data_IF_006381579233
#
_entry.id   IF_006381579233
#
_cell.length_a   1.000
_cell.length_b   1.000
_cell.length_c   1.000
_cell.angle_alpha   90.00
_cell.angle_beta   90.00
_cell.angle_gamma   90.00
#
_symmetry.space_group_name_H-M   'P 1'
#
loop_
_entity.id
_entity.type
_entity.pdbx_description
1 polymer ?
#
# COMPACT_ATOMS: atom_id res chain seq x y z
N UNK A 1 -20.29 7.66 7.31
CA UNK A 1 -19.36 8.80 6.03
C UNK A 1 -18.21 8.14 5.08
N UNK A 2 -18.77 7.90 3.26
CA UNK A 2 -17.62 7.38 3.05
C UNK A 2 -16.73 9.03 3.01
N UNK A 3 -15.42 8.25 3.29
CA UNK A 3 -14.20 8.82 3.42
C UNK A 3 -13.84 9.00 1.75
N UNK A 4 -14.08 9.90 0.73
CA UNK A 4 -13.51 9.80 -0.35
C UNK A 4 -11.97 10.03 0.40
N UNK A 5 -11.10 8.94 0.38
CA UNK A 5 -9.89 8.71 0.38
C UNK A 5 -9.00 9.24 -0.99
N UNK A 6 -8.29 10.11 -1.68
CA UNK A 6 -7.82 10.39 -2.65
C UNK A 6 -6.53 9.73 -2.49
N UNK A 7 -6.51 8.16 -3.05
CA UNK A 7 -5.39 7.39 -3.43
C UNK A 7 -4.13 7.96 -3.68
N UNK A 8 -4.36 8.90 -4.72
CA UNK A 8 -2.72 9.48 -5.59
C UNK A 8 -2.77 10.33 -4.86
N UNK A 9 -3.03 11.20 -3.50
CA UNK A 9 -2.29 11.99 -2.93
C UNK A 9 -1.90 11.39 -1.42
N UNK A 10 -2.12 10.27 -0.95
CA UNK A 10 -1.36 8.86 -0.43
C UNK A 10 0.02 8.56 -0.79
N UNK A 11 -0.56 8.26 -2.34
CA UNK A 11 0.71 7.41 -2.76
C UNK A 11 1.95 8.47 -2.72
N UNK A 12 1.35 9.83 -3.41
CA UNK A 12 2.34 10.97 -3.17
C UNK A 12 3.00 11.18 -2.10
N UNK A 13 2.25 10.81 -0.87
CA UNK A 13 2.64 11.24 0.59
C UNK A 13 3.52 10.05 0.64
N UNK A 14 3.51 8.75 0.48
CA UNK A 14 3.85 7.89 0.77
C UNK A 14 5.41 7.67 0.25
N UNK A 15 5.72 7.97 -1.51
CA UNK A 15 6.83 8.64 -1.74
C UNK A 15 7.66 9.50 -1.34
N UNK A 16 7.08 10.38 -0.88
CA UNK A 16 7.72 11.62 0.44
C UNK A 16 8.16 11.23 1.39
N UNK A 17 7.61 9.95 2.10
CA UNK A 17 7.95 9.66 3.72
C UNK A 17 9.36 8.79 3.57
N UNK A 18 9.33 8.30 2.47
CA UNK A 18 10.64 6.86 2.07
C UNK A 18 11.78 7.37 1.87
N UNK A 19 13.10 6.68 2.17
CA UNK A 19 14.09 7.24 2.26
C UNK A 19 14.12 7.20 0.11
N UNK A 20 15.24 8.03 -0.18
CA UNK A 20 15.94 8.59 -1.48
C UNK A 20 16.05 7.32 -2.20
N UNK A 21 16.60 6.28 -2.00
CA UNK A 21 17.39 5.12 -2.51
C UNK A 21 16.34 3.91 -2.10
N UNK A 22 15.19 4.31 -1.67
CA UNK A 22 13.93 3.11 -1.05
C UNK A 22 13.62 2.18 -2.70
N UNK A 23 13.51 1.13 -2.74
CA UNK A 23 13.22 0.50 -3.78
C UNK A 23 11.68 0.52 -3.85
N UNK A 24 11.00 0.31 -2.85
CA UNK A 24 9.29 0.76 -2.66
C UNK A 24 9.37 2.07 -3.09
N UNK A 25 10.03 2.99 -3.12
CA UNK A 25 9.74 4.69 -3.71
C UNK A 25 9.71 4.33 -5.22
N UNK A 26 10.96 3.55 -5.89
CA UNK A 26 11.40 3.68 -7.29
C UNK A 26 9.90 2.73 -8.10
N UNK A 27 9.41 1.75 -7.07
CA UNK A 27 8.40 0.77 -7.99
C UNK A 27 6.64 1.60 -7.91
N UNK A 28 6.90 2.50 -6.64
CA UNK A 28 5.86 3.64 -6.65
C UNK A 28 5.38 4.26 -7.45
N UNK A 29 6.61 5.20 -8.37
CA UNK A 29 6.73 5.96 -9.51
C UNK A 29 5.66 5.79 -10.46
N UNK A 30 5.78 4.59 -11.04
CA UNK A 30 5.05 3.62 -12.26
C UNK A 30 4.21 3.11 -11.62
N UNK A 31 3.07 2.95 -10.25
CA UNK A 31 2.45 2.12 -9.97
C UNK A 31 1.01 2.09 -10.55
N UNK A 32 -0.01 0.87 -11.58
CA UNK A 32 -0.67 1.05 -11.83
C UNK A 32 -2.14 1.03 -10.65
N UNK A 33 -2.80 2.02 -10.70
CA UNK A 33 -4.13 1.89 -10.06
C UNK A 33 -4.86 0.79 -9.44
N UNK A 34 -5.21 0.86 -8.00
CA UNK A 34 -5.48 -0.82 -7.33
C UNK A 34 -7.02 -0.70 -7.54
N UNK A 35 -7.29 -1.30 -6.33
CA UNK A 35 -9.29 -1.57 -5.89
C UNK A 35 -9.21 -1.50 -4.82
N UNK A 36 -10.22 -0.80 -4.25
CA UNK A 36 -10.81 -1.28 -2.44
C UNK A 36 -11.57 -2.19 -2.56
N UNK A 37 -10.95 -3.28 -1.51
CA UNK A 37 -11.43 -4.42 -1.09
C UNK A 37 -12.13 -4.30 0.10
N UNK A 38 -11.87 -3.45 0.84
CA UNK A 38 -12.74 -3.05 2.45
C UNK A 38 -13.13 -1.78 2.05
N UNK A 39 -13.83 -1.18 3.39
CA UNK A 39 -14.07 0.42 3.78
C UNK A 39 -12.07 0.33 3.96
N UNK A 40 -11.52 -0.42 4.46
CA UNK A 40 -10.07 0.11 5.27
C UNK A 40 -8.72 -0.21 4.44
N UNK A 41 -9.07 -1.13 3.36
CA UNK A 41 -7.92 -1.35 2.39
C UNK A 41 -8.34 -1.31 1.14
N UNK A 42 -7.24 -0.60 0.62
CA UNK A 42 -6.68 -0.87 -0.77
C UNK A 42 -5.74 -1.80 -1.35
N UNK A 43 -6.18 -2.52 -2.27
CA UNK A 43 -5.11 -3.65 -3.01
C UNK A 43 -4.63 -3.13 -4.27
N UNK A 44 -3.10 -2.75 -4.53
CA UNK A 44 -2.32 -2.74 -5.80
C UNK A 44 -2.22 -4.38 -6.23
N UNK A 45 -1.90 -5.36 -5.51
CA UNK A 45 -1.63 -6.83 -6.19
C UNK A 45 -2.73 -7.72 -5.64
N UNK A 46 -2.71 -8.46 -6.63
CA UNK A 46 -4.05 -9.39 -6.47
C UNK A 46 -3.44 -10.69 -5.59
N UNK A 47 -4.14 -10.91 -4.53
CA UNK A 47 -4.02 -11.49 -3.42
C UNK A 47 -4.67 -13.08 -3.45
N UNK A 48 -5.15 -13.32 -4.50
CA UNK A 48 -5.52 -14.67 -5.08
C UNK A 48 -4.51 -15.53 -5.00
N UNK A 49 -4.79 -16.63 -3.62
CA UNK A 49 -3.88 -17.74 -3.42
C UNK A 49 -2.46 -17.06 -2.60
N UNK A 50 -2.32 -16.31 -1.44
CA UNK A 50 -1.21 -15.46 -1.42
C UNK A 50 -0.91 -15.96 -0.72
N UNK A 51 0.76 -15.79 -0.53
CA UNK A 51 1.76 -16.34 -0.05
C UNK A 51 1.86 -18.56 -0.32
N UNK A 52 1.37 -18.52 -1.43
CA UNK A 52 1.71 -19.87 -2.57
C UNK A 52 2.51 -19.53 -3.39
N UNK A 53 3.01 -20.40 -4.00
CA UNK A 53 4.59 -20.55 -5.35
C UNK A 53 3.42 -20.37 -6.26
N UNK A 54 3.81 -19.46 -7.11
CA UNK A 54 3.09 -19.05 -8.40
C UNK A 54 2.05 -17.62 -7.82
N UNK A 55 1.97 -17.42 -6.51
CA UNK A 55 1.38 -16.07 -6.20
C UNK A 55 1.93 -14.69 -6.55
N UNK A 56 1.23 -13.88 -6.77
CA UNK A 56 1.80 -12.71 -7.33
C UNK A 56 1.93 -11.72 -5.40
N UNK A 57 0.58 -12.23 -4.83
CA UNK A 57 1.20 -12.00 -3.40
C UNK A 57 2.35 -13.01 -2.67
N UNK A 58 3.20 -11.93 -2.51
CA UNK A 58 4.09 -13.24 -1.25
C UNK A 58 4.43 -11.90 -1.14
N UNK A 59 4.41 -12.26 0.69
CA UNK A 59 4.53 -11.00 1.47
C UNK A 59 5.34 -10.96 2.23
N UNK A 60 6.41 -10.14 2.22
CA UNK A 60 7.66 -9.71 2.90
C UNK A 60 7.62 -9.05 4.59
N UNK A 61 7.03 -7.60 4.00
CA UNK A 61 7.36 -7.17 5.41
C UNK A 61 6.08 -5.83 5.41
N UNK A 62 5.87 -5.42 6.60
CA UNK A 62 5.19 -3.82 6.90
C UNK A 62 6.30 -2.73 6.95
N UNK A 63 5.69 -1.63 6.28
CA UNK A 63 6.06 -0.30 6.75
C UNK A 63 5.18 0.39 7.11
N UNK A 64 5.35 0.95 8.16
CA UNK A 64 4.22 1.95 8.94
C UNK A 64 4.45 3.55 8.90
N UNK A 65 3.52 4.04 8.40
CA UNK A 65 3.74 5.90 8.25
C UNK A 65 2.50 6.02 9.05
N UNK A 66 2.51 7.36 9.32
CA UNK A 66 1.75 8.44 10.36
C UNK A 66 1.12 9.49 9.26
N UNK A 67 0.08 9.48 9.20
CA UNK A 67 -0.34 10.27 7.90
C UNK A 67 -1.05 11.87 8.90
N UNK A 68 -0.97 12.66 8.55
CA UNK A 68 -1.08 14.16 8.87
C UNK A 68 -2.90 14.04 9.18
N UNK A 69 -3.78 13.37 8.51
CA UNK A 69 -5.22 13.57 8.34
C UNK A 69 -5.79 12.27 8.30
N UNK A 70 -4.78 11.00 8.02
CA UNK A 70 -5.60 10.03 8.14
C UNK A 70 -5.44 9.30 8.89
N UNK A 71 -4.75 8.93 10.11
CA UNK A 71 -3.88 8.57 11.11
C UNK A 71 -2.58 7.69 10.61
N UNK A 72 -2.63 6.09 11.52
CA UNK A 72 -1.58 5.60 10.64
C UNK A 72 -2.02 4.56 9.91
N UNK A 73 -0.96 4.30 8.69
CA UNK A 73 -1.24 3.49 7.62
C UNK A 73 -0.86 2.65 7.64
N UNK A 74 -0.55 1.14 7.27
CA UNK A 74 0.35 0.38 6.93
C UNK A 74 0.14 0.08 5.82
N UNK A 75 1.67 -0.50 5.10
CA UNK A 75 2.15 -0.73 3.58
C UNK A 75 2.08 -1.75 3.63
N UNK A 76 1.62 -3.00 3.34
CA UNK A 76 1.71 -4.60 2.70
C UNK A 76 2.83 -4.56 1.98
N UNK A 77 3.92 -4.75 2.00
CA UNK A 77 5.36 -4.86 1.36
C UNK A 77 5.61 -6.73 0.77
N UNK A 78 5.16 -6.71 -0.55
CA UNK A 78 5.93 -8.07 -0.92
C UNK A 78 6.99 -8.05 -1.24
N UNK A 79 7.41 -9.12 -2.34
CA UNK A 79 8.68 -9.72 -2.50
C UNK A 79 9.09 -9.08 -3.54
N UNK A 80 10.16 -8.43 -4.18
CA UNK A 80 10.57 -7.75 -5.05
C UNK A 80 10.02 -6.04 -4.40
N UNK A 81 10.13 -5.81 -3.60
CA UNK A 81 9.59 -4.67 -3.10
C UNK A 81 8.93 -3.80 -3.81
N UNK A 82 7.15 -4.94 -4.00
CA UNK A 82 6.10 -4.60 -4.45
C UNK A 82 5.55 -3.52 -3.16
N UNK A 83 4.48 -2.60 -3.28
CA UNK A 83 3.19 -2.44 -2.50
C UNK A 83 2.14 -3.45 -2.93
N UNK A 84 2.01 -3.99 -1.74
CA UNK A 84 0.71 -5.34 -2.16
C UNK A 84 -0.93 -4.28 -1.66
N UNK A 85 -0.92 -3.51 -0.96
CA UNK A 85 -2.24 -2.62 -0.15
C UNK A 85 -1.58 -2.05 0.69
N UNK A 86 -2.60 -0.87 0.83
CA UNK A 86 -2.24 0.18 1.77
C UNK A 86 -4.20 -0.04 3.06
N UNK A 87 -3.60 -0.68 4.47
CA UNK A 87 -4.34 -0.73 5.24
C UNK A 87 -4.61 0.86 6.11
N UNK A 88 -5.67 1.43 6.14
CA UNK A 88 -6.22 2.73 7.14
C UNK A 88 -6.82 2.06 8.29
N UNK A 89 -5.45 2.26 9.53
CA UNK A 89 -6.17 2.12 11.08
C UNK A 89 -7.47 2.42 10.90
N UNK A 90 -7.49 3.83 11.42
CA UNK A 90 -8.68 4.97 11.85
C UNK A 90 -9.81 4.17 10.97
N UNK A 91 -10.29 3.72 9.98
CA UNK A 91 -11.01 2.97 9.33
C UNK A 91 -11.83 1.50 9.47
N UNK A 92 -10.99 0.89 10.29
CA UNK A 92 -11.48 -0.65 10.99
C UNK A 92 -12.53 -0.68 11.69
#
# INVERSE_FOLDING_TARGET
>A
MKRDIDIQNVIEFIIYSLPEDSLVKRNLENINPGKWQSKAYYQFVDSIHANKPGSKWIFKENIILEHPKLGTIVLDILEKDQLGGIEFIELI
#
